data_IF_303852672851
#
_entry.id   IF_303852672851
#
_cell.length_a   1.000
_cell.length_b   1.000
_cell.length_c   1.000
_cell.angle_alpha   90.00
_cell.angle_beta   90.00
_cell.angle_gamma   90.00
#
_symmetry.space_group_name_H-M   'P 1'
#
loop_
_entity.id
_entity.type
_entity.pdbx_description
1 polymer ?
#
# COMPACT_ATOMS: atom_id res chain seq x y z
N UNK A 1 0.51 12.26 5.66
CA UNK A 1 -0.66 11.47 6.60
C UNK A 1 -0.68 10.22 5.96
N UNK A 2 0.71 9.92 5.47
CA UNK A 2 0.26 8.37 4.90
C UNK A 2 1.16 7.08 5.29
N UNK A 3 2.36 7.57 5.94
CA UNK A 3 3.04 6.33 6.32
C UNK A 3 2.69 5.41 7.95
N UNK A 4 1.60 6.02 8.82
CA UNK A 4 1.00 5.26 9.03
C UNK A 4 0.18 4.19 9.18
N UNK A 5 -0.76 4.92 8.45
CA UNK A 5 -1.88 3.57 7.97
C UNK A 5 -0.63 2.26 6.72
N UNK A 6 0.47 3.23 5.89
CA UNK A 6 1.10 2.32 5.15
C UNK A 6 1.32 0.81 6.18
N UNK A 7 2.62 1.66 7.26
CA UNK A 7 3.22 0.30 7.83
C UNK A 7 1.95 -0.01 8.73
N UNK A 8 1.06 0.07 9.31
CA UNK A 8 -0.49 -0.91 10.15
C UNK A 8 -0.71 -1.57 9.07
N UNK A 9 -1.24 -1.49 7.70
CA UNK A 9 -1.30 -2.53 6.40
C UNK A 9 -0.31 -3.43 6.92
N UNK A 10 1.16 -3.32 6.36
CA UNK A 10 2.01 -4.02 6.53
C UNK A 10 2.25 -4.89 7.67
N UNK A 11 2.31 -4.30 8.95
CA UNK A 11 2.14 -5.16 9.76
C UNK A 11 1.17 -6.29 10.38
N UNK A 12 -0.11 -6.03 9.57
CA UNK A 12 -1.09 -7.05 9.75
C UNK A 12 -0.86 -7.49 8.57
N UNK A 13 -0.79 -7.48 7.73
CA UNK A 13 -0.09 -8.34 6.26
C UNK A 13 1.19 -9.48 7.30
N UNK A 14 2.07 -9.28 7.83
CA UNK A 14 2.71 -9.82 8.34
C UNK A 14 2.24 -10.92 9.70
N UNK A 15 1.49 -10.46 10.11
CA UNK A 15 0.66 -10.89 11.51
C UNK A 15 0.17 -12.25 10.86
N UNK A 16 -1.26 -11.37 9.77
CA UNK A 16 -1.77 -12.67 9.07
C UNK A 16 -0.73 -14.20 8.38
N UNK A 17 0.30 -13.61 7.70
CA UNK A 17 1.58 -14.64 7.50
C UNK A 17 2.01 -15.29 8.39
N UNK A 18 2.23 -14.92 9.90
CA UNK A 18 2.56 -15.40 11.18
C UNK A 18 1.57 -16.45 11.45
N UNK A 19 0.11 -15.94 11.27
CA UNK A 19 -0.29 -16.84 11.75
C UNK A 19 -0.68 -18.25 10.97
N UNK A 20 -1.28 -18.02 10.02
CA UNK A 20 -0.97 -18.72 8.87
C UNK A 20 0.57 -20.11 8.88
N UNK A 21 1.45 -19.42 9.53
CA UNK A 21 2.86 -20.47 9.69
C UNK A 21 2.58 -21.37 10.85
N UNK A 22 1.96 -20.68 11.74
CA UNK A 22 1.67 -21.06 12.91
C UNK A 22 0.26 -22.44 13.08
N UNK A 23 -0.73 -21.84 12.76
CA UNK A 23 -1.75 -22.47 12.62
C UNK A 23 -1.77 -23.67 11.15
N UNK A 24 -1.30 -23.13 10.24
CA UNK A 24 -1.57 -23.76 8.90
C UNK A 24 -3.43 -23.30 8.63
N UNK A 25 -3.77 -22.80 8.50
CA UNK A 25 -5.12 -22.22 8.63
C UNK A 25 -5.41 -21.30 7.40
N UNK A 26 -5.84 -22.03 6.58
CA UNK A 26 -5.54 -20.98 4.97
C UNK A 26 -6.42 -20.04 5.02
N UNK A 27 -7.71 -20.00 5.71
CA UNK A 27 -8.07 -18.34 6.25
C UNK A 27 -6.76 -17.21 6.70
N UNK A 28 -6.80 -17.64 7.11
CA UNK A 28 -5.76 -16.54 7.38
C UNK A 28 -4.54 -16.20 6.15
N UNK A 29 -4.10 -17.27 5.15
CA UNK A 29 -3.68 -16.89 3.96
C UNK A 29 -4.40 -16.06 2.98
N UNK A 30 -6.00 -15.98 2.91
CA UNK A 30 -6.99 -15.87 2.45
C UNK A 30 -6.81 -13.85 3.25
N UNK A 31 -7.14 -14.01 4.18
CA UNK A 31 -6.88 -12.52 4.57
C UNK A 31 -5.79 -12.10 4.74
N UNK A 32 -4.44 -12.56 4.57
CA UNK A 32 -2.96 -11.96 3.95
C UNK A 32 -3.34 -11.32 2.49
N UNK A 33 -4.09 -11.81 1.88
CA UNK A 33 -4.50 -11.73 0.01
C UNK A 33 -4.96 -10.50 0.23
N UNK A 34 -5.95 -10.14 0.69
CA UNK A 34 -6.61 -8.65 0.76
C UNK A 34 -6.27 -7.73 1.45
N UNK A 35 -5.67 -8.20 2.54
CA UNK A 35 -4.25 -6.94 2.88
C UNK A 35 -3.40 -6.55 1.67
N UNK A 36 -2.51 -7.36 1.25
CA UNK A 36 -1.93 -7.11 0.36
C UNK A 36 -2.43 -6.35 -0.78
N UNK A 37 -3.90 -6.75 -1.48
CA UNK A 37 -4.22 -6.05 -2.63
C UNK A 37 -4.41 -4.43 -2.21
N UNK A 38 -4.76 -4.31 -0.88
CA UNK A 38 -4.96 -3.06 -0.15
C UNK A 38 -3.27 -2.08 -0.42
N UNK A 39 -2.16 -2.87 0.06
CA UNK A 39 -1.47 -2.36 0.00
C UNK A 39 -0.56 -2.37 -1.35
N UNK A 40 -0.81 -2.68 -2.88
CA UNK A 40 -0.70 -2.45 -3.68
C UNK A 40 -1.47 -1.44 -3.92
N UNK A 41 -2.88 -1.41 -3.89
CA UNK A 41 -3.61 -0.21 -4.43
C UNK A 41 -2.82 1.05 -3.53
N UNK A 42 -2.49 1.57 -2.46
CA UNK A 42 -2.08 2.56 -1.94
C UNK A 42 -0.35 2.84 -2.34
N UNK A 43 0.50 2.02 -2.89
CA UNK A 43 1.81 1.76 -3.41
C UNK A 43 1.28 2.80 -5.38
N UNK A 44 0.02 2.09 -5.94
CA UNK A 44 0.06 2.89 -7.58
C UNK A 44 -0.39 3.95 -7.15
N UNK A 45 -1.55 4.51 -5.91
CA UNK A 45 -2.02 5.77 -5.41
C UNK A 45 -0.63 6.68 -5.32
N UNK A 46 0.15 5.89 -4.52
CA UNK A 46 1.32 7.28 -4.14
C UNK A 46 2.49 7.25 -5.05
N UNK A 47 2.67 6.91 -6.07
CA UNK A 47 3.08 6.85 -7.15
C UNK A 47 2.87 7.62 -8.11
N UNK A 48 1.09 7.44 -8.60
CA UNK A 48 0.58 8.74 -9.31
C UNK A 48 0.76 9.82 -8.68
N UNK A 49 0.44 10.35 -7.52
CA UNK A 49 0.68 11.39 -6.57
C UNK A 49 2.20 12.18 -6.61
N UNK A 50 3.30 11.26 -6.32
CA UNK A 50 4.27 11.79 -6.79
C UNK A 50 4.54 11.78 -8.72
N UNK A 51 4.09 11.50 -9.54
CA UNK A 51 4.07 11.50 -10.45
C UNK A 51 3.26 13.32 -10.79
N UNK A 52 1.72 13.10 -10.14
CA UNK A 52 1.64 14.39 -10.55
C UNK A 52 1.71 15.35 -10.04
N UNK A 53 2.11 15.49 -9.08
CA UNK A 53 3.45 16.41 -8.00
C UNK A 53 4.49 16.95 -8.68
N UNK A 54 5.13 15.99 -9.72
CA UNK A 54 6.54 16.34 -10.37
C UNK A 54 6.29 16.92 -11.83
N UNK A 55 5.21 16.38 -12.64
CA UNK A 55 4.38 17.05 -13.17
C UNK A 55 4.43 19.01 -13.08
N UNK A 56 3.81 18.82 -12.14
CA UNK A 56 3.34 20.44 -11.63
C UNK A 56 4.64 21.19 -11.09
N UNK A 57 6.00 20.37 -10.43
CA UNK A 57 6.53 21.14 -9.76
C UNK A 57 7.80 21.46 -11.11
N UNK A 58 7.79 20.70 -12.51
CA UNK A 58 8.44 20.76 -13.67
C UNK A 58 7.57 21.32 -14.76
N UNK A 59 6.75 21.62 -15.01
CA UNK A 59 5.42 22.33 -15.21
C UNK A 59 5.08 23.39 -14.86
N UNK A 60 5.88 24.40 -14.54
CA UNK A 60 5.63 25.38 -14.10
C UNK A 60 4.58 26.08 -14.77
N UNK A 61 3.17 26.63 -14.44
CA UNK A 61 2.46 26.98 -15.23
C UNK A 61 3.00 28.26 -15.99
N UNK A 62 3.13 27.85 -17.69
CA UNK A 62 2.45 28.11 -18.53
C UNK A 62 1.34 28.59 -18.67
N UNK A 63 1.06 29.44 -17.76
CA UNK A 63 -0.03 30.96 -18.20
C UNK A 63 0.63 31.58 -19.95
N UNK A 64 0.38 31.12 -20.44
CA UNK A 64 0.53 31.66 -21.74
C UNK A 64 -0.76 32.37 -22.64
#
# INVERSE_FOLDING_TARGET
MTSSYFNEWLDEYNDYLRLYEIFGDKEYLEEAREVLVSLKAMVVRAEYHQRFLHQIMNGGVNAS
#
